data_IF_253114066704
#
_entry.id   IF_253114066704
#
_cell.length_a   1.000
_cell.length_b   1.000
_cell.length_c   1.000
_cell.angle_alpha   90.00
_cell.angle_beta   90.00
_cell.angle_gamma   90.00
#
_symmetry.space_group_name_H-M   'P 1'
#
loop_
_entity.id
_entity.type
_entity.pdbx_description
1 polymer ?
#
# COMPACT_ATOMS: atom_id res chain seq x y z
N UNK A 1 20.68 -13.83 32.09
CA UNK A 1 19.91 -12.67 31.05
C UNK A 1 20.11 -13.34 29.88
N UNK A 2 18.95 -13.72 29.33
CA UNK A 2 19.23 -14.58 27.43
C UNK A 2 18.81 -12.90 26.99
N UNK A 3 20.43 -13.18 25.93
CA UNK A 3 20.45 -11.88 24.95
C UNK A 3 19.28 -12.64 23.98
N UNK A 4 18.59 -11.88 24.13
CA UNK A 4 16.99 -11.91 23.01
C UNK A 4 17.72 -11.33 21.68
N UNK A 5 18.71 -12.27 20.77
CA UNK A 5 18.87 -11.82 19.38
C UNK A 5 18.40 -10.92 18.80
N UNK A 6 18.35 -9.72 18.67
CA UNK A 6 17.86 -8.76 17.87
C UNK A 6 17.90 -8.85 16.44
N UNK A 7 18.58 -9.96 15.85
CA UNK A 7 18.75 -9.90 14.18
C UNK A 7 17.30 -10.49 14.05
N UNK A 8 16.58 -10.43 13.95
CA UNK A 8 15.51 -11.96 13.70
C UNK A 8 14.15 -10.69 13.90
N UNK A 9 13.89 -9.18 14.03
CA UNK A 9 13.31 -8.39 13.56
C UNK A 9 12.76 -8.05 12.45
N UNK A 10 11.21 -7.99 11.93
CA UNK A 10 10.85 -7.64 10.74
C UNK A 10 11.26 -6.37 10.53
N UNK A 11 11.56 -5.60 9.10
CA UNK A 11 12.14 -4.29 9.23
C UNK A 11 11.11 -3.61 8.51
N UNK A 12 10.46 -4.30 7.69
CA UNK A 12 9.50 -3.60 6.44
C UNK A 12 7.77 -4.45 6.59
N UNK A 13 6.75 -4.16 6.98
CA UNK A 13 5.54 -4.29 7.00
C UNK A 13 4.69 -3.95 5.83
N UNK A 14 4.88 -4.55 4.50
CA UNK A 14 3.49 -4.54 3.39
C UNK A 14 2.43 -5.05 3.70
N UNK A 15 1.27 -3.68 3.58
CA UNK A 15 0.02 -4.58 3.65
C UNK A 15 -0.53 -3.80 2.38
N UNK A 16 -1.35 -5.42 1.92
CA UNK A 16 -2.34 -5.29 0.81
C UNK A 16 -3.54 -5.65 1.06
N UNK A 17 -4.56 -4.72 0.48
CA UNK A 17 -5.22 -4.58 0.89
C UNK A 17 -6.39 -5.22 -0.41
N UNK A 18 -7.12 -6.47 -0.14
CA UNK A 18 -8.08 -6.89 -1.49
C UNK A 18 -9.39 -7.28 -0.98
N UNK A 19 -10.72 -6.54 -2.10
CA UNK A 19 -11.84 -6.66 -2.15
C UNK A 19 -12.50 -7.24 -3.67
N UNK A 20 -12.23 -8.75 -3.78
CA UNK A 20 -13.30 -8.88 -5.05
C UNK A 20 -12.10 -8.77 -5.97
N UNK A 21 -10.52 -8.32 -6.22
CA UNK A 21 -10.08 -8.03 -7.50
C UNK A 21 -9.60 -9.60 -7.85
N UNK A 22 -9.56 -9.60 -9.30
CA UNK A 22 -9.23 -10.85 -10.12
C UNK A 22 -8.18 -11.17 -9.78
N UNK A 23 -8.03 -12.56 -9.53
CA UNK A 23 -6.32 -13.24 -8.76
C UNK A 23 -5.81 -12.89 -9.97
N UNK A 24 -5.60 -13.08 -10.58
CA UNK A 24 -4.49 -12.26 -11.94
C UNK A 24 -3.75 -11.12 -11.46
N UNK A 25 -4.27 -10.49 -11.05
CA UNK A 25 -4.45 -8.63 -10.95
C UNK A 25 -3.11 -9.12 -9.40
N UNK A 26 -3.87 -9.84 -8.20
CA UNK A 26 -3.50 -9.68 -7.24
C UNK A 26 -2.42 -10.43 -7.19
N UNK A 27 -2.08 -11.42 -7.62
CA UNK A 27 -0.88 -12.47 -7.59
C UNK A 27 0.30 -11.58 -8.50
N UNK A 28 -0.37 -11.08 -9.58
CA UNK A 28 1.35 -9.69 -9.91
C UNK A 28 1.69 -8.92 -8.60
N UNK A 29 0.70 -8.31 -8.06
CA UNK A 29 0.63 -7.29 -6.52
C UNK A 29 1.66 -8.47 -5.66
N UNK A 30 1.15 -9.48 -5.70
CA UNK A 30 2.11 -10.31 -4.63
C UNK A 30 3.27 -10.79 -5.31
N UNK A 31 3.52 -10.94 -6.24
CA UNK A 31 4.78 -11.59 -7.09
C UNK A 31 5.75 -10.04 -7.28
N UNK A 32 4.94 -9.08 -6.97
CA UNK A 32 6.21 -7.92 -7.18
C UNK A 32 6.65 -7.72 -5.88
N UNK A 33 6.24 -8.03 -4.66
CA UNK A 33 6.49 -7.51 -3.65
C UNK A 33 7.27 -9.09 -3.07
N UNK A 34 7.36 -10.10 -3.07
CA UNK A 34 7.92 -11.36 -3.34
C UNK A 34 9.36 -11.12 -3.57
N UNK A 35 9.61 -10.72 -4.93
CA UNK A 35 10.73 -10.21 -5.63
C UNK A 35 11.42 -8.78 -5.56
N UNK A 36 11.22 -8.46 -4.20
CA UNK A 36 12.05 -7.24 -4.18
C UNK A 36 13.45 -7.76 -3.58
N UNK A 37 14.47 -6.71 -3.97
CA UNK A 37 15.75 -6.71 -3.31
C UNK A 37 15.92 -6.97 -1.81
N UNK A 38 15.05 -5.85 -1.45
CA UNK A 38 15.33 -5.98 -0.04
C UNK A 38 14.50 -7.00 0.80
N UNK A 39 15.10 -8.27 1.49
CA UNK A 39 14.41 -9.82 1.98
C UNK A 39 13.53 -9.60 2.82
N UNK A 40 13.85 -8.46 4.05
CA UNK A 40 13.81 -8.55 5.67
C UNK A 40 12.39 -7.76 5.83
N UNK A 41 11.21 -8.17 4.93
CA UNK A 41 9.76 -7.84 5.13
C UNK A 41 9.10 -9.26 5.38
N UNK A 42 7.73 -8.54 5.81
CA UNK A 42 6.31 -9.49 5.84
C UNK A 42 5.29 -9.09 5.20
N UNK A 43 4.58 -9.81 4.07
CA UNK A 43 3.50 -9.28 3.64
C UNK A 43 2.33 -9.91 4.00
N UNK A 44 1.36 -8.83 4.50
CA UNK A 44 0.25 -8.61 4.81
C UNK A 44 -0.78 -8.35 4.40
N UNK A 45 -1.67 -9.82 3.73
CA UNK A 45 -2.28 -9.33 3.16
C UNK A 45 -4.00 -9.70 3.95
N UNK A 46 -4.54 -8.13 3.67
CA UNK A 46 -6.10 -8.01 4.31
C UNK A 46 -7.34 -8.28 3.34
N UNK A 47 -8.21 -9.14 3.27
CA UNK A 47 -9.04 -9.64 2.89
C UNK A 47 -10.28 -9.30 3.20
N UNK A 48 -11.05 -7.96 2.97
CA UNK A 48 -12.23 -7.00 2.72
C UNK A 48 -13.42 -8.02 2.85
N UNK A 49 -13.47 -9.16 2.69
CA UNK A 49 -14.90 -9.92 2.58
C UNK A 49 -14.93 -9.96 1.23
N UNK A 50 -13.97 -10.89 0.21
CA UNK A 50 -14.16 -11.15 -1.34
C UNK A 50 -14.85 -12.26 -1.16
N UNK A 51 -15.66 -12.21 -2.20
CA UNK A 51 -16.19 -13.93 -2.16
C UNK A 51 -15.29 -15.25 -2.98
N UNK A 52 -15.93 -16.36 -2.68
CA UNK A 52 -15.38 -17.46 -2.58
C UNK A 52 -14.49 -17.85 -3.34
N UNK A 53 -14.72 -17.68 -4.77
CA UNK A 53 -14.12 -18.32 -5.81
C UNK A 53 -12.74 -17.40 -6.06
N UNK A 54 -12.73 -15.80 -5.44
CA UNK A 54 -11.59 -15.30 -5.69
C UNK A 54 -10.28 -15.57 -4.56
N UNK A 55 -11.54 -16.05 -3.44
CA UNK A 55 -10.50 -16.72 -2.59
C UNK A 55 -9.33 -17.42 -2.32
N UNK A 56 -10.17 -18.52 -2.66
CA UNK A 56 -9.67 -20.27 -2.73
C UNK A 56 -8.34 -19.84 -3.44
N UNK A 57 -8.17 -19.79 -5.05
CA UNK A 57 -7.10 -19.12 -5.49
C UNK A 57 -6.23 -18.63 -4.74
N UNK A 58 -6.61 -17.38 -3.98
CA UNK A 58 -5.39 -16.56 -3.37
C UNK A 58 -4.97 -17.40 -1.94
N UNK A 59 -5.75 -18.12 -1.18
CA UNK A 59 -5.13 -19.16 0.02
C UNK A 59 -4.44 -20.15 -0.92
N UNK A 60 -4.42 -20.50 -1.71
CA UNK A 60 -3.80 -21.45 -2.53
C UNK A 60 -2.45 -21.39 -2.88
N UNK A 61 -2.20 -19.62 -2.84
CA UNK A 61 -1.30 -18.99 -2.99
C UNK A 61 -0.34 -18.59 -1.69
N UNK A 62 -1.24 -18.03 -0.61
CA UNK A 62 -0.51 -17.66 0.55
C UNK A 62 -0.37 -18.89 1.17
N UNK A 63 -0.46 -20.34 1.08
CA UNK A 63 -0.24 -21.27 1.73
C UNK A 63 1.23 -21.66 0.80
N UNK A 64 1.40 -21.06 -0.62
CA UNK A 64 2.48 -21.97 -0.90
C UNK A 64 3.93 -20.78 -0.67
N UNK A 65 3.56 -19.37 0.29
CA UNK A 65 4.08 -18.14 0.40
C UNK A 65 3.91 -18.61 1.75
N UNK A 66 3.68 -18.87 3.08
CA UNK A 66 3.35 -18.74 4.47
C UNK A 66 4.38 -18.34 5.29
N UNK A 67 5.84 -18.55 5.19
CA UNK A 67 7.22 -18.05 5.06
C UNK A 67 7.13 -16.36 5.21
N UNK A 68 6.55 -15.65 4.15
CA UNK A 68 6.43 -14.53 3.52
C UNK A 68 4.97 -13.91 4.21
N UNK A 69 3.80 -14.38 3.97
CA UNK A 69 2.53 -14.35 3.93
C UNK A 69 1.98 -14.38 4.92
N UNK A 70 1.49 -13.23 5.65
CA UNK A 70 0.23 -13.38 6.59
C UNK A 70 -1.25 -13.04 5.89
N UNK A 71 -2.09 -13.87 6.56
CA UNK A 71 -3.61 -13.98 5.90
C UNK A 71 -4.52 -13.14 6.85
N UNK A 72 -5.47 -11.88 6.62
CA UNK A 72 -6.07 -11.71 7.38
C UNK A 72 -7.74 -11.53 6.85
N UNK A 73 -9.14 -11.64 7.77
CA UNK A 73 -10.13 -11.79 6.80
C UNK A 73 -11.18 -11.16 7.76
N UNK A 74 -11.91 -10.06 7.20
CA UNK A 74 -13.04 -9.55 7.94
C UNK A 74 -13.90 -9.27 7.18
N UNK A 75 -15.25 -9.01 7.15
CA UNK A 75 -16.47 -8.49 6.43
C UNK A 75 -16.12 -7.07 5.79
N UNK A 76 -16.48 -6.94 4.66
CA UNK A 76 -16.59 -5.99 4.33
C UNK A 76 -16.64 -4.45 4.94
N UNK A 77 -15.72 -3.61 5.13
CA UNK A 77 -15.65 -2.54 5.89
C UNK A 77 -15.00 -1.57 4.79
N UNK A 78 -14.46 -1.37 4.24
CA UNK A 78 -13.66 -0.65 3.30
C UNK A 78 -12.06 -0.62 3.49
N UNK A 79 -11.55 0.08 2.69
CA UNK A 79 -10.19 -0.35 2.49
C UNK A 79 -9.25 0.50 3.44
N UNK A 80 -9.76 1.31 3.77
CA UNK A 80 -9.12 2.35 5.41
C UNK A 80 -9.35 1.55 6.50
N UNK A 81 -10.05 0.77 6.98
CA UNK A 81 -10.60 -0.29 7.93
C UNK A 81 -9.88 -0.92 7.59
N UNK A 82 -9.14 -1.84 6.50
CA UNK A 82 -8.88 -2.86 6.13
C UNK A 82 -7.09 -2.67 6.14
N UNK A 83 -6.88 -1.42 5.83
CA UNK A 83 -5.16 -1.01 6.20
C UNK A 83 -5.25 -0.95 7.58
N UNK A 84 -5.86 0.40 8.20
CA UNK A 84 -6.09 0.20 9.75
C UNK A 84 -5.85 -0.91 10.27
N UNK A 85 -6.22 -2.26 10.26
CA UNK A 85 -5.85 -3.68 10.69
C UNK A 85 -5.06 -4.16 10.71
N UNK A 86 -4.69 -4.15 9.17
CA UNK A 86 -3.08 -4.40 9.00
C UNK A 86 -2.04 -3.97 10.02
N UNK A 87 -1.82 -2.42 10.36
CA UNK A 87 -1.21 -1.77 10.88
C UNK A 87 -0.96 -2.55 12.14
N UNK A 88 -2.13 -3.24 13.26
CA UNK A 88 -2.05 -3.56 14.35
C UNK A 88 -1.39 -5.05 14.13
N UNK A 89 -1.70 -5.84 13.30
CA UNK A 89 -0.66 -7.22 12.90
C UNK A 89 0.56 -6.85 12.75
N UNK A 90 0.86 -5.73 12.19
CA UNK A 90 2.33 -5.51 11.32
C UNK A 90 3.16 -5.55 12.42
N UNK A 91 4.49 -6.03 12.30
CA UNK A 91 5.51 -6.26 13.11
C UNK A 91 7.02 -5.50 12.95
N UNK A 92 6.62 -5.01 11.63
CA UNK A 92 8.05 -4.27 10.77
C UNK A 92 8.48 -2.99 11.49
N UNK A 93 9.56 -2.36 11.59
CA UNK A 93 9.48 -0.75 11.98
C UNK A 93 8.92 0.02 11.11
N UNK A 94 8.99 -0.72 9.58
CA UNK A 94 8.20 0.52 8.65
C UNK A 94 7.31 -0.25 7.87
N UNK A 95 6.08 0.59 7.74
CA UNK A 95 4.94 0.41 6.64
C UNK A 95 5.20 1.09 5.68
N UNK A 96 4.52 0.48 4.04
CA UNK A 96 4.21 0.53 3.39
C UNK A 96 3.02 -0.35 2.67
N UNK A 97 2.37 0.31 1.81
CA UNK A 97 0.66 -0.11 1.44
C UNK A 97 0.86 -0.52 -0.14
N UNK A 98 0.60 -1.37 -0.67
CA UNK A 98 0.15 -1.93 -2.16
C UNK A 98 -1.48 -2.41 -2.66
N UNK A 99 -1.59 -1.83 -3.69
CA UNK A 99 -3.39 -1.98 -3.72
C UNK A 99 -2.97 -2.91 -4.76
N UNK A 100 -3.99 -3.93 -4.44
CA UNK A 100 -4.19 -5.51 -4.99
C UNK A 100 -4.24 -5.83 -6.14
N UNK A 101 -3.96 -4.49 -7.66
CA UNK A 101 -4.14 -4.22 -8.59
C UNK A 101 -3.15 -3.47 -9.33
N UNK A 102 -1.94 -3.45 -8.19
CA UNK A 102 -0.73 -2.60 -8.51
C UNK A 102 0.55 -3.30 -8.73
N UNK A 103 1.63 -2.65 -8.70
CA UNK A 103 3.30 -3.41 -8.84
C UNK A 103 4.02 -2.41 -7.75
N UNK A 104 5.10 -3.45 -7.38
CA UNK A 104 6.83 -2.49 -6.84
C UNK A 104 7.23 -2.83 -7.97
N UNK A 105 8.35 -2.09 -8.28
CA UNK A 105 9.76 -2.42 -8.78
C UNK A 105 11.00 -2.83 -8.17
N UNK A 106 11.41 -4.02 -8.69
CA UNK A 106 12.16 -4.75 -7.52
C UNK A 106 13.08 -3.74 -6.45
N UNK A 107 13.56 -2.69 -6.66
CA UNK A 107 13.79 -1.76 -6.00
C UNK A 107 13.15 -0.55 -4.74
N UNK A 108 12.11 -1.18 -4.97
CA UNK A 108 11.15 -0.44 -4.29
C UNK A 108 11.59 0.21 -3.09
N UNK A 109 11.08 -1.14 -2.25
CA UNK A 109 11.85 -1.20 -0.65
C UNK A 109 12.95 -1.05 0.10
N UNK A 110 14.14 -1.04 -0.74
CA UNK A 110 15.61 -0.78 -0.44
C UNK A 110 15.60 0.76 -0.99
N UNK A 111 14.49 1.01 -2.34
CA UNK A 111 14.83 2.56 -2.67
C UNK A 111 14.04 3.64 -1.51
N UNK A 112 12.91 3.00 -0.66
CA UNK A 112 12.68 3.64 0.59
C UNK A 112 13.31 3.78 1.64
N UNK A 113 13.86 2.44 2.46
CA UNK A 113 14.69 2.66 2.91
C UNK A 113 15.75 3.16 2.90
N UNK A 114 16.66 3.68 1.90
CA UNK A 114 17.27 4.98 1.35
C UNK A 114 17.10 6.02 2.07
N UNK A 115 16.03 6.49 1.23
CA UNK A 115 15.77 7.89 1.43
C UNK A 115 14.58 8.24 3.41
N UNK A 116 14.33 7.39 3.56
CA UNK A 116 13.31 7.51 5.30
C UNK A 116 14.44 8.07 6.19
N UNK A 117 16.13 7.78 5.94
CA UNK A 117 17.08 8.13 7.21
C UNK A 117 16.56 9.08 8.11
N UNK A 118 16.02 10.45 7.82
CA UNK A 118 16.30 11.79 8.57
C UNK A 118 14.57 12.16 8.62
N UNK A 119 13.50 11.49 8.32
CA UNK A 119 12.45 11.64 8.16
C UNK A 119 11.43 10.78 9.15
N UNK A 120 10.29 10.59 9.43
CA UNK A 120 9.25 9.51 9.85
C UNK A 120 8.35 8.86 8.42
N UNK A 121 8.21 10.22 7.52
CA UNK A 121 7.38 9.39 6.15
C UNK A 121 7.89 9.78 5.19
N UNK A 122 7.94 8.87 4.60
CA UNK A 122 7.78 9.44 2.88
C UNK A 122 6.54 9.26 1.61
N UNK A 123 6.43 10.08 1.21
CA UNK A 123 5.38 10.11 -0.29
C UNK A 123 5.95 10.44 -1.33
N UNK A 124 6.12 9.39 -2.66
CA UNK A 124 6.60 9.16 -3.69
C UNK A 124 5.57 9.59 -4.61
N UNK A 125 6.37 9.23 -5.86
CA UNK A 125 5.50 9.62 -6.94
C UNK A 125 5.44 8.31 -7.26
N UNK A 126 4.38 8.23 -8.13
CA UNK A 126 4.37 6.21 -8.83
C UNK A 126 4.59 6.43 -10.40
N UNK A 127 5.17 5.36 -11.47
CA UNK A 127 5.08 5.41 -12.84
C UNK A 127 3.97 5.00 -12.60
N UNK A 128 3.45 5.86 -13.50
CA UNK A 128 1.52 5.38 -14.10
C UNK A 128 1.44 4.82 -15.25
N UNK A 129 0.79 3.68 -15.31
CA UNK A 129 0.50 3.07 -16.25
C UNK A 129 -1.06 3.46 -16.73
N UNK A 130 -1.41 3.91 -18.07
CA UNK A 130 -2.63 4.49 -18.30
C UNK A 130 -2.71 4.10 -19.98
N UNK A 131 -3.89 4.11 -20.57
CA UNK A 131 -4.30 4.09 -22.02
C UNK A 131 -4.24 4.99 -22.40
N UNK A 132 -4.57 6.47 -22.22
CA UNK A 132 -4.34 7.60 -22.59
C UNK A 132 -4.38 8.42 -21.77
N UNK A 133 -3.66 10.18 -22.31
CA UNK A 133 -3.24 11.00 -21.45
C UNK A 133 -4.10 11.67 -20.41
N UNK A 134 -5.81 11.44 -20.74
CA UNK A 134 -5.93 12.20 -20.07
C UNK A 134 -6.09 11.14 -18.47
N UNK A 135 -6.24 10.09 -18.49
CA UNK A 135 -6.04 9.25 -17.21
C UNK A 135 -4.50 9.11 -16.51
N UNK A 136 -4.13 10.18 -16.82
CA UNK A 136 -2.92 10.93 -16.07
C UNK A 136 -3.73 12.23 -14.77
N UNK A 137 -5.13 12.40 -15.10
CA UNK A 137 -5.68 13.30 -14.26
C UNK A 137 -6.90 12.52 -13.28
N UNK A 138 -7.19 13.51 -12.66
CA UNK A 138 -7.72 13.05 -11.30
C UNK A 138 -9.06 14.14 -10.73
N UNK A 139 -10.16 14.06 -10.22
CA UNK A 139 -10.46 15.13 -9.89
C UNK A 139 -9.91 15.74 -8.46
N UNK A 140 -9.56 16.89 -8.21
CA UNK A 140 -9.06 17.41 -6.85
C UNK A 140 -9.93 17.05 -5.68
N UNK A 141 -9.58 16.70 -4.81
CA UNK A 141 -10.08 16.33 -3.17
C UNK A 141 -10.56 17.76 -2.79
N UNK A 142 -10.37 18.98 -3.22
CA UNK A 142 -10.90 20.26 -2.45
C UNK A 142 -12.09 20.74 -3.04
N UNK A 143 -11.58 20.91 -4.72
CA UNK A 143 -12.73 21.22 -5.63
C UNK A 143 -12.93 19.60 -7.23
N UNK A 144 -14.04 19.37 -6.77
CA UNK A 144 -14.10 18.12 -7.59
C UNK A 144 -14.20 18.47 -8.91
N UNK A 145 -14.21 19.99 -9.42
CA UNK A 145 -14.68 20.29 -10.66
C UNK A 145 -13.19 20.45 -11.51
N UNK A 146 -12.35 20.74 -10.69
CA UNK A 146 -10.88 20.43 -11.12
C UNK A 146 -10.16 19.58 -11.44
N UNK A 147 -9.34 19.29 -12.02
CA UNK A 147 -8.58 17.90 -12.61
C UNK A 147 -6.69 18.27 -12.30
N UNK A 148 -6.23 17.23 -11.18
CA UNK A 148 -4.82 17.73 -10.99
C UNK A 148 -4.16 16.39 -11.76
N UNK A 149 -3.01 16.99 -11.88
CA UNK A 149 -2.21 15.58 -12.15
C UNK A 149 -1.66 14.72 -11.28
N UNK A 150 -1.79 13.37 -11.57
CA UNK A 150 -1.36 11.87 -10.40
C UNK A 150 -0.06 12.00 -10.03
N UNK A 151 0.78 13.04 -10.26
CA UNK A 151 2.32 13.52 -9.37
C UNK A 151 2.13 14.43 -8.32
N UNK A 152 0.88 14.97 -8.53
CA UNK A 152 0.45 15.67 -7.82
C UNK A 152 -0.36 15.14 -6.17
N UNK A 153 -0.83 14.22 -6.87
CA UNK A 153 -1.23 13.63 -5.51
C UNK A 153 -1.19 12.49 -4.69
N UNK A 154 -1.46 11.92 -3.39
CA UNK A 154 -0.67 10.60 -3.03
C UNK A 154 -1.62 9.68 -2.83
N UNK A 155 -0.94 8.51 -3.21
CA UNK A 155 -1.68 7.39 -3.17
C UNK A 155 -1.07 6.46 -1.62
N UNK A 156 -2.44 5.43 -1.42
CA UNK A 156 -1.92 4.80 -0.46
C UNK A 156 -0.40 3.98 -0.28
N UNK A 157 -0.21 3.78 -2.34
CA UNK A 157 0.68 2.63 -2.33
C UNK A 157 1.94 3.49 -2.07
N UNK A 158 1.96 4.81 -2.83
CA UNK A 158 3.12 5.72 -2.38
C UNK A 158 3.81 6.17 -1.22
N UNK A 159 2.97 5.65 -0.12
CA UNK A 159 3.38 6.26 1.29
C UNK A 159 4.48 4.69 2.15
N UNK A 160 5.74 5.44 2.28
CA UNK A 160 6.54 4.33 3.50
C UNK A 160 6.58 5.40 4.70
N UNK A 161 6.39 4.61 5.57
CA UNK A 161 6.92 5.54 7.16
C UNK A 161 7.28 4.59 8.68
N UNK A 162 7.66 5.54 9.11
CA UNK A 162 7.67 4.64 10.31
C UNK A 162 6.48 4.09 11.15
N UNK A 163 6.34 3.11 11.39
CA UNK A 163 5.06 2.09 12.02
C UNK A 163 4.43 3.42 12.96
N UNK A 164 5.01 4.10 13.95
CA UNK A 164 4.92 4.97 14.79
C UNK A 164 4.04 6.27 14.12
N UNK A 165 4.29 5.87 13.36
CA UNK A 165 3.33 7.66 12.36
C UNK A 165 2.28 7.14 12.10
N UNK A 166 1.63 5.55 11.50
CA UNK A 166 0.39 4.83 11.01
C UNK A 166 -0.35 4.41 12.57
N UNK A 167 0.41 4.00 13.69
CA UNK A 167 -0.21 4.28 15.25
C UNK A 167 -0.83 5.22 15.85
N UNK A 168 -0.38 6.49 15.46
CA UNK A 168 -0.66 7.61 15.79
C UNK A 168 -1.91 8.23 14.88
N UNK A 169 -2.32 7.58 13.88
CA UNK A 169 -2.91 8.51 12.59
C UNK A 169 -3.53 7.04 11.94
N UNK A 170 -4.61 6.94 11.93
CA UNK A 170 -5.70 5.86 11.62
C UNK A 170 -5.97 6.92 10.31
N UNK A 171 -6.30 6.08 9.09
CA UNK A 171 -7.09 6.22 8.04
C UNK A 171 -8.46 6.27 8.42
N UNK A 172 -9.03 7.62 7.88
CA UNK A 172 -10.38 7.86 7.64
C UNK A 172 -10.66 7.26 6.78
N UNK A 173 -12.11 6.86 6.40
CA UNK A 173 -13.01 6.30 5.91
C UNK A 173 -13.53 7.58 4.23
N UNK A 174 -13.43 7.05 3.31
CA UNK A 174 -13.78 8.25 2.63
C UNK A 174 -13.16 8.54 1.42
N UNK A 175 -13.00 9.40 -0.14
CA UNK A 175 -12.59 10.10 -0.74
C UNK A 175 -11.66 10.70 -0.26
N UNK A 176 -10.28 10.27 -1.32
CA UNK A 176 -9.19 10.62 -0.68
C UNK A 176 -8.63 10.63 0.78
N UNK A 177 -8.96 9.39 1.12
CA UNK A 177 -8.48 8.77 2.36
C UNK A 177 -6.74 9.20 2.62
N UNK A 178 -5.97 8.43 1.31
CA UNK A 178 -4.35 8.58 1.44
C UNK A 178 -4.15 10.02 1.34
N UNK A 179 -5.07 10.58 0.95
CA UNK A 179 -4.31 12.48 0.69
C UNK A 179 -5.00 12.91 2.34
N UNK A 180 -5.84 12.66 2.82
CA UNK A 180 -6.21 13.09 4.42
C UNK A 180 -5.06 12.83 5.73
N UNK A 181 -4.72 11.01 4.73
CA UNK A 181 -3.41 10.96 6.06
C UNK A 181 -2.35 11.42 5.96
N UNK A 182 -1.79 11.60 4.95
CA UNK A 182 -0.60 12.91 4.42
C UNK A 182 -1.02 13.84 5.34
N UNK A 183 -2.05 14.59 4.95
CA UNK A 183 -2.05 16.10 5.31
C UNK A 183 -1.83 16.28 6.69
N UNK A 184 -2.70 15.20 7.73
CA UNK A 184 -2.58 15.12 9.05
C UNK A 184 -1.10 14.73 9.50
N UNK A 185 -0.51 13.88 9.34
CA UNK A 185 1.24 13.24 9.31
C UNK A 185 1.81 14.64 8.80
N UNK A 186 1.32 15.45 7.93
CA UNK A 186 2.67 16.52 8.12
C UNK A 186 2.27 17.54 9.07
N UNK A 187 1.36 17.46 9.91
CA UNK A 187 1.39 18.54 10.94
C UNK A 187 1.67 17.89 12.39
N UNK A 188 2.49 17.00 12.23
CA UNK A 188 2.61 15.61 13.47
C UNK A 188 4.25 15.53 13.40
N UNK A 189 4.71 14.92 12.18
CA UNK A 189 5.83 14.12 11.85
C UNK A 189 6.74 15.00 11.22
N UNK A 190 8.26 14.92 10.94
CA UNK A 190 8.56 15.05 9.87
C UNK A 190 8.47 14.29 8.23
N UNK A 191 7.81 15.09 6.87
CA UNK A 191 7.56 14.24 6.26
C UNK A 191 8.44 14.84 4.78
N UNK A 192 8.94 13.73 4.04
CA UNK A 192 9.36 14.42 2.56
C UNK A 192 8.83 13.51 1.05
N UNK A 193 8.29 14.42 0.39
CA UNK A 193 7.83 14.06 -0.44
C UNK A 193 9.12 14.14 -1.91
N UNK A 194 8.74 12.91 -2.59
CA UNK A 194 9.91 12.52 -3.51
C UNK A 194 9.26 11.54 -4.52
N UNK A 195 9.93 11.85 -5.79
CA UNK A 195 10.38 11.40 -7.31
C UNK A 195 10.95 10.36 -7.23
N UNK A 196 10.52 8.83 -6.10
CA UNK A 196 11.24 8.07 -6.84
C UNK A 196 10.68 7.11 -7.82
N UNK A 197 9.21 6.71 -8.23
CA UNK A 197 9.01 5.76 -9.11
C UNK A 197 9.11 4.43 -9.38
N UNK A 198 9.12 4.25 -8.28
CA UNK A 198 8.93 2.67 -7.93
C UNK A 198 7.95 1.94 -7.16
N UNK A 199 6.89 2.82 -6.92
CA UNK A 199 5.49 2.24 -7.33
C UNK A 199 4.61 2.11 -8.88
N UNK A 200 4.39 1.11 -9.73
CA UNK A 200 3.63 1.44 -10.81
C UNK A 200 2.00 1.06 -10.45
N UNK A 201 1.35 2.10 -10.41
CA UNK A 201 0.13 2.22 -10.26
C UNK A 201 -0.48 2.26 -11.93
N UNK A 202 -1.73 1.05 -12.14
CA UNK A 202 -2.11 0.68 -13.00
C UNK A 202 -3.92 1.40 -12.84
N UNK A 203 -3.49 2.57 -13.95
CA UNK A 203 -5.14 2.81 -14.29
C UNK A 203 -5.84 2.34 -15.03
N UNK A 204 -6.67 2.44 -15.27
CA UNK A 204 -8.31 1.47 -16.02
C UNK A 204 -8.44 -0.09 -15.70
N UNK A 205 -7.95 -0.33 -14.28
CA UNK A 205 -8.16 -2.05 -13.99
C UNK A 205 -9.89 -1.87 -13.88
N UNK A 206 -10.51 -3.05 -14.48
CA UNK A 206 -11.95 -3.40 -14.24
C UNK A 206 -12.26 -3.09 -12.85
N UNK A 207 -13.62 -2.91 -12.96
CA UNK A 207 -14.15 -2.79 -11.92
C UNK A 207 -12.96 -2.00 -10.09
N UNK A 208 -12.18 -1.30 -10.89
CA UNK A 208 -11.23 -0.47 -9.38
C UNK A 208 -12.27 0.54 -8.74
N UNK A 209 -11.80 1.19 -8.20
CA UNK A 209 -12.28 2.21 -6.93
C UNK A 209 -12.58 3.00 -8.14
N UNK A 210 -11.76 3.43 -8.77
CA UNK A 210 -11.18 4.85 -9.01
C UNK A 210 -12.11 4.81 -10.96
N UNK A 211 -12.50 3.20 -11.25
CA UNK A 211 -12.94 3.28 -12.51
C UNK A 211 -14.95 3.72 -12.15
N UNK A 212 -15.27 3.89 -11.05
CA UNK A 212 -16.84 4.34 -10.35
C UNK A 212 -16.37 5.80 -10.07
N UNK A 213 -15.80 6.50 -9.46
CA UNK A 213 -16.13 7.79 -9.67
C UNK A 213 -15.80 8.59 -10.79
N UNK A 214 -16.81 8.76 -11.28
CA UNK A 214 -17.32 9.44 -12.25
C UNK A 214 -18.10 10.98 -12.32
#
# INVERSE_FOLDING_TARGET
MCDINMSNQVKVSVLMTVFNTNFTYTKRAIDSVLKQDFTNFELIIIDDGSKENDRELLMDYVEKNEDKISYIRHSNRGQSESINRGILYSLGEYITIIDSDDEYKPNHLSSCLQEIKDVDLICSTSETIVDNDNDYYVPDKNDLTKLIHLDEVTLFGTLFGRKKVFNSIAFKTGFAADADFYERATQLFSVKKLDLRTYVYHRNIPNSICATVK
#
